data_IF_595356013006
#
_entry.id   IF_595356013006
#
_cell.length_a   1.000
_cell.length_b   1.000
_cell.length_c   1.000
_cell.angle_alpha   90.00
_cell.angle_beta   90.00
_cell.angle_gamma   90.00
#
_symmetry.space_group_name_H-M   'P 1'
#
loop_
_entity.id
_entity.type
_entity.pdbx_description
1 polymer ?
#
# COMPACT_ATOMS: atom_id res chain seq x y z
N UNK A 1 19.42 7.02 10.18
CA UNK A 1 18.48 6.16 9.66
C UNK A 1 19.46 4.92 8.41
N UNK A 2 18.88 4.10 8.09
CA UNK A 2 19.82 3.70 6.85
C UNK A 2 19.60 4.29 5.45
N UNK A 3 20.76 4.83 4.94
CA UNK A 3 20.48 5.31 3.75
C UNK A 3 20.41 4.55 2.25
N UNK A 4 19.84 2.91 2.88
CA UNK A 4 19.86 2.05 1.97
C UNK A 4 18.89 1.76 0.51
N UNK A 5 18.03 3.11 0.07
CA UNK A 5 17.35 3.75 -0.86
C UNK A 5 18.27 4.52 -1.61
N UNK A 6 19.19 5.51 -1.12
CA UNK A 6 19.89 6.84 -2.08
C UNK A 6 19.78 6.06 -3.36
N UNK A 7 19.03 7.45 -4.00
CA UNK A 7 19.23 7.12 -5.57
C UNK A 7 18.12 6.41 -6.01
N UNK A 8 17.04 5.88 -5.36
CA UNK A 8 16.05 4.91 -5.65
C UNK A 8 14.83 5.90 -5.94
N UNK A 9 13.80 5.63 -6.56
CA UNK A 9 12.90 6.36 -6.97
C UNK A 9 11.45 5.11 -6.70
N UNK A 10 10.87 5.59 -5.94
CA UNK A 10 9.30 5.21 -5.77
C UNK A 10 8.26 5.93 -5.59
N UNK A 11 7.02 5.26 -5.82
CA UNK A 11 5.90 5.56 -6.37
C UNK A 11 5.11 5.37 -5.10
N UNK A 12 4.24 5.86 -4.48
CA UNK A 12 3.00 5.59 -3.43
C UNK A 12 1.69 6.01 -3.85
N UNK A 13 0.90 5.37 -3.86
CA UNK A 13 -0.51 5.69 -4.54
C UNK A 13 -1.13 5.59 -3.16
N UNK A 14 -2.06 6.43 -2.89
CA UNK A 14 -3.09 6.58 -1.65
C UNK A 14 -2.20 7.05 -0.39
N UNK A 15 -1.78 8.20 -1.00
CA UNK A 15 -0.24 8.67 0.23
C UNK A 15 -1.18 9.96 0.22
N UNK A 16 -1.79 10.94 0.56
CA UNK A 16 -2.73 12.25 1.04
C UNK A 16 -2.24 11.56 2.91
N UNK A 17 -3.00 10.50 3.05
CA UNK A 17 -2.94 10.21 4.65
C UNK A 17 -2.37 8.77 5.33
N UNK A 18 -2.31 8.91 6.42
CA UNK A 18 -2.26 7.36 6.66
C UNK A 18 -0.91 6.23 6.58
N UNK A 19 -1.52 5.09 5.98
CA UNK A 19 -0.15 3.73 5.55
C UNK A 19 0.29 4.86 4.65
N UNK A 20 -0.84 4.86 3.60
CA UNK A 20 0.40 5.79 2.50
C UNK A 20 1.31 6.83 2.80
N UNK A 21 0.86 7.74 3.47
CA UNK A 21 1.97 9.11 3.73
C UNK A 21 3.06 8.74 4.60
N UNK A 22 3.26 7.97 5.54
CA UNK A 22 3.64 6.63 6.17
C UNK A 22 5.17 6.22 5.43
N UNK A 23 4.71 5.69 5.09
CA UNK A 23 5.13 4.77 3.99
C UNK A 23 6.13 6.23 2.99
N UNK A 24 5.68 6.69 2.35
CA UNK A 24 6.16 8.08 1.61
C UNK A 24 7.75 8.65 2.92
N UNK A 25 6.72 8.65 3.97
CA UNK A 25 7.93 9.29 5.28
C UNK A 25 9.33 8.48 5.31
N UNK A 26 9.57 7.10 5.37
CA UNK A 26 10.01 6.13 5.58
C UNK A 26 10.90 5.79 4.38
N UNK A 27 10.26 6.12 3.15
CA UNK A 27 11.17 5.68 2.29
C UNK A 27 11.95 7.07 1.93
N UNK A 28 11.55 7.95 2.14
CA UNK A 28 12.23 9.96 2.49
C UNK A 28 13.59 9.57 3.10
N UNK A 29 13.13 8.78 4.05
CA UNK A 29 13.89 8.69 5.61
C UNK A 29 15.21 7.73 5.21
N UNK A 30 14.84 7.05 4.50
CA UNK A 30 16.09 6.03 3.55
C UNK A 30 16.75 6.60 2.41
N UNK A 31 16.51 7.68 2.15
CA UNK A 31 16.95 8.81 1.08
C UNK A 31 16.26 8.59 -0.41
N UNK A 32 14.84 7.64 -0.66
CA UNK A 32 14.48 7.70 -1.75
C UNK A 32 13.72 9.57 -2.46
N UNK A 33 13.61 9.07 -3.45
CA UNK A 33 13.18 10.28 -4.16
C UNK A 33 11.37 9.30 -4.02
N UNK A 34 10.28 10.44 -3.89
CA UNK A 34 9.27 9.87 -3.81
C UNK A 34 7.97 10.68 -4.27
N UNK A 35 7.21 10.14 -5.49
CA UNK A 35 6.32 10.44 -5.89
C UNK A 35 4.92 9.75 -5.12
N UNK A 36 4.30 10.64 -4.81
CA UNK A 36 3.10 10.54 -4.04
C UNK A 36 1.34 11.08 -4.95
N UNK A 37 0.30 9.55 -4.82
CA UNK A 37 -0.84 10.13 -5.54
C UNK A 37 -1.87 10.33 -4.42
N UNK A 38 -3.19 10.43 -4.98
CA UNK A 38 -4.42 10.65 -4.39
C UNK A 38 -5.42 11.24 -5.31
N UNK A 39 -6.16 10.95 -5.02
CA UNK A 39 -7.64 12.03 -5.73
C UNK A 39 -7.71 13.11 -5.33
N UNK A 40 -7.46 13.62 -4.23
CA UNK A 40 -8.03 15.02 -3.55
C UNK A 40 -6.41 15.93 -3.74
N UNK A 41 -6.39 16.66 -4.65
CA UNK A 41 -4.95 17.87 -4.55
C UNK A 41 -4.62 18.64 -3.43
N UNK A 42 -5.45 19.26 -3.02
CA UNK A 42 -4.99 20.05 -1.53
C UNK A 42 -4.72 19.17 -0.40
N UNK A 43 -5.11 17.85 -0.31
CA UNK A 43 -4.91 17.08 0.76
C UNK A 43 -3.70 16.74 0.48
N UNK A 44 -3.63 16.13 -0.72
CA UNK A 44 -2.26 15.89 -1.27
C UNK A 44 -0.88 16.70 -1.61
N UNK A 45 -1.06 17.98 -1.62
CA UNK A 45 -0.32 18.97 -1.42
C UNK A 45 0.12 19.11 0.06
N UNK A 46 -0.83 19.46 0.88
CA UNK A 46 -0.51 19.01 1.97
C UNK A 46 0.19 18.12 3.08
N UNK A 47 0.22 16.85 1.95
CA UNK A 47 1.20 15.75 2.73
C UNK A 47 2.44 15.81 2.16
N UNK A 48 2.06 16.61 0.94
CA UNK A 48 4.22 16.71 0.23
C UNK A 48 4.44 17.47 1.07
N UNK A 49 4.05 18.54 1.16
CA UNK A 49 4.20 19.97 2.51
C UNK A 49 5.22 19.24 3.34
N UNK A 50 4.30 18.28 4.03
CA UNK A 50 4.74 18.11 5.75
C UNK A 50 5.83 17.02 5.31
N UNK A 51 5.95 16.25 3.94
CA UNK A 51 6.85 15.62 3.84
C UNK A 51 8.31 16.14 3.88
N UNK A 52 8.56 17.54 3.12
CA UNK A 52 9.04 18.22 2.79
C UNK A 52 10.05 19.06 4.16
N UNK A 53 8.94 19.14 4.95
CA UNK A 53 9.07 19.67 6.28
C UNK A 53 10.33 18.71 7.05
N UNK A 54 9.90 17.35 6.74
CA UNK A 54 10.90 16.64 7.54
C UNK A 54 12.23 16.25 7.15
N UNK A 55 12.95 17.48 5.94
CA UNK A 55 14.26 17.40 6.12
C UNK A 55 15.58 16.48 5.05
N UNK A 56 14.42 15.51 5.11
CA UNK A 56 14.97 14.23 4.02
C UNK A 56 15.85 14.83 3.00
N UNK A 57 17.10 13.96 2.22
CA UNK A 57 17.68 14.21 0.79
C UNK A 57 16.51 14.30 0.23
N UNK A 58 16.00 12.91 -0.10
CA UNK A 58 15.20 12.68 -1.09
C UNK A 58 14.13 13.94 -1.86
N UNK A 59 13.62 13.96 -2.95
CA UNK A 59 12.60 14.72 -3.15
C UNK A 59 10.92 14.46 -3.15
N UNK A 60 10.40 15.17 -3.15
CA UNK A 60 9.07 14.74 -3.02
C UNK A 60 8.18 15.37 -3.69
N UNK A 61 7.63 14.75 -4.98
CA UNK A 61 6.51 15.20 -6.10
C UNK A 61 4.98 14.87 -5.61
N UNK A 62 3.92 15.91 -5.73
CA UNK A 62 2.80 15.27 -5.83
C UNK A 62 1.93 15.58 -7.43
N UNK A 63 1.23 14.41 -7.36
CA UNK A 63 0.51 14.35 -8.98
C UNK A 63 -1.03 13.69 -7.84
N UNK A 64 -1.75 14.30 -8.00
CA UNK A 64 -3.12 14.04 -8.32
C UNK A 64 -3.99 13.34 -9.12
N UNK A 65 -4.16 12.53 -9.33
CA UNK A 65 -4.74 11.50 -9.89
C UNK A 65 -5.98 10.14 -9.44
N UNK A 66 -6.95 9.98 -10.07
CA UNK A 66 -7.81 8.43 -9.55
C UNK A 66 -7.13 7.67 -10.13
N UNK A 67 -7.13 6.37 -9.05
CA UNK A 67 -6.23 5.08 -9.32
C UNK A 67 -7.06 4.13 -10.37
N UNK A 68 -8.21 4.62 -10.30
CA UNK A 68 -9.43 3.98 -11.20
C UNK A 68 -9.25 3.93 -12.63
N UNK A 69 -8.30 5.29 -12.88
CA UNK A 69 -8.62 5.89 -14.32
C UNK A 69 -7.48 5.77 -14.47
N UNK A 70 -7.42 4.75 -15.96
CA UNK A 70 -6.27 4.29 -16.77
C UNK A 70 -5.34 5.55 -17.07
N UNK A 71 -5.59 6.21 -17.65
CA UNK A 71 -4.69 7.62 -17.77
C UNK A 71 -4.06 8.24 -16.96
N UNK A 72 -4.75 8.20 -15.78
CA UNK A 72 -3.81 9.16 -14.27
C UNK A 72 -2.85 7.98 -13.72
N UNK A 73 -2.89 6.23 -13.64
CA UNK A 73 -1.78 5.72 -13.76
C UNK A 73 -0.57 6.12 -14.56
N UNK A 74 -0.98 6.03 -15.95
CA UNK A 74 0.18 5.88 -16.63
C UNK A 74 0.58 7.74 -16.27
N UNK A 75 0.20 8.54 -16.12
CA UNK A 75 0.50 9.72 -15.69
C UNK A 75 1.41 9.86 -14.89
N UNK A 76 1.04 9.34 -13.62
CA UNK A 76 1.71 9.36 -12.68
C UNK A 76 2.96 8.16 -12.85
N UNK A 77 2.88 7.12 -13.10
CA UNK A 77 3.98 6.87 -13.76
C UNK A 77 5.19 7.35 -14.42
N UNK A 78 5.00 7.90 -15.47
CA UNK A 78 5.21 8.45 -16.24
C UNK A 78 6.25 9.54 -15.85
N UNK A 79 5.57 10.40 -15.04
CA UNK A 79 6.17 11.58 -13.99
C UNK A 79 6.97 10.99 -13.17
N UNK A 80 6.82 9.85 -12.13
CA UNK A 80 8.08 8.96 -11.39
C UNK A 80 9.11 8.94 -12.18
N UNK A 81 8.97 8.30 -13.71
CA UNK A 81 10.16 8.27 -14.34
C UNK A 81 10.81 9.68 -15.01
N UNK A 82 10.23 10.70 -15.35
CA UNK A 82 10.63 12.01 -16.16
C UNK A 82 11.27 12.77 -14.98
N UNK A 83 10.28 12.79 -13.48
CA UNK A 83 11.32 13.54 -12.85
C UNK A 83 12.50 13.09 -11.75
N UNK A 84 12.51 11.84 -11.64
CA UNK A 84 13.55 11.34 -10.98
C UNK A 84 14.95 10.30 -11.64
N UNK A 85 14.09 9.73 -13.17
CA UNK A 85 14.92 9.40 -14.14
C UNK A 85 14.90 7.90 -13.76
N UNK A 86 14.26 7.51 -12.64
CA UNK A 86 13.66 6.02 -12.23
C UNK A 86 12.51 6.06 -11.85
N UNK A 87 12.10 4.47 -11.98
CA UNK A 87 10.80 3.64 -11.19
C UNK A 87 11.24 2.71 -10.17
N UNK A 88 11.97 2.28 -9.57
CA UNK A 88 12.48 1.34 -8.72
C UNK A 88 11.63 0.41 -7.63
N UNK A 89 10.61 1.52 -7.32
CA UNK A 89 9.54 0.77 -6.33
C UNK A 89 8.50 1.08 -6.10
N UNK A 90 7.39 0.37 -6.74
CA UNK A 90 6.24 0.91 -6.19
C UNK A 90 5.37 0.43 -4.83
N UNK A 91 5.30 1.46 -4.57
CA UNK A 91 3.24 1.16 -3.31
C UNK A 91 1.55 1.13 -3.71
N UNK A 92 2.08 -0.10 -4.14
CA UNK A 92 0.11 0.12 -4.44
C UNK A 92 -0.96 -0.18 -2.94
N UNK A 93 -0.51 1.09 -2.82
CA UNK A 93 -2.17 0.91 -0.85
C UNK A 93 -3.13 1.47 -1.57
N UNK A 94 -3.16 2.58 -2.56
CA UNK A 94 -4.84 2.96 -2.47
C UNK A 94 -5.99 1.62 -1.93
N UNK A 95 -6.78 2.20 -1.79
CA UNK A 95 -7.91 1.20 -1.28
C UNK A 95 -9.16 1.79 -1.02
N UNK A 96 -10.41 0.71 -0.97
CA UNK A 96 -12.07 1.35 -0.89
C UNK A 96 -12.66 0.37 -0.17
N UNK A 97 -13.01 1.06 0.64
CA UNK A 97 -14.46 -0.30 1.55
C UNK A 97 -15.82 0.29 1.57
N UNK A 98 -16.43 0.65 0.95
CA UNK A 98 -17.78 1.39 0.84
C UNK A 98 -18.87 0.34 1.06
N UNK A 99 -18.91 -0.98 1.70
CA UNK A 99 -19.77 -1.63 1.56
C UNK A 99 -19.43 -2.54 3.01
N UNK A 100 -20.72 -2.25 3.84
CA UNK A 100 -20.49 -3.01 5.50
C UNK A 100 -21.86 -3.92 5.14
N UNK A 101 -21.69 -4.94 6.00
CA UNK A 101 -22.54 -5.45 6.59
C UNK A 101 -22.57 -6.97 5.79
N UNK A 102 -24.09 -7.92 5.45
CA UNK A 102 -24.62 -8.69 4.54
C UNK A 102 -24.34 -8.73 3.42
N UNK A 103 -23.61 -9.84 2.57
CA UNK A 103 -23.21 -9.61 1.28
C UNK A 103 -24.48 -10.11 0.50
N UNK A 104 -25.66 -10.11 1.12
CA UNK A 104 -26.78 -10.55 0.37
C UNK A 104 -27.70 -9.54 0.02
N UNK A 105 -27.18 -7.96 1.20
CA UNK A 105 -28.01 -7.10 0.85
C UNK A 105 -26.77 -5.80 0.14
N UNK A 106 -25.88 -6.30 -0.32
CA UNK A 106 -24.27 -5.45 -0.81
C UNK A 106 -25.30 -5.13 -2.39
N UNK A 107 -24.75 -3.71 -2.40
CA UNK A 107 -24.86 -3.19 -4.09
C UNK A 107 -23.90 -3.86 -4.76
N UNK A 108 -24.23 -4.45 -5.47
CA UNK A 108 -23.18 -4.89 -6.98
C UNK A 108 -22.14 -3.74 -7.50
N UNK A 109 -22.72 -2.74 -7.51
CA UNK A 109 -21.80 -1.62 -8.27
C UNK A 109 -20.80 -0.90 -7.43
N UNK A 110 -21.38 -1.15 -6.04
CA UNK A 110 -20.36 -0.58 -5.54
C UNK A 110 -19.47 -1.89 -5.25
N UNK A 111 -19.38 -2.98 -5.11
CA UNK A 111 -18.69 -4.48 -4.78
C UNK A 111 -17.70 -4.20 -6.04
N UNK A 112 -18.44 -3.84 -7.58
CA UNK A 112 -17.26 -4.15 -8.49
C UNK A 112 -16.68 -2.60 -8.52
N UNK A 113 -16.99 -1.55 -7.64
CA UNK A 113 -15.90 -0.27 -7.50
C UNK A 113 -14.83 -0.75 -6.29
N UNK A 114 -14.82 -1.66 -5.90
CA UNK A 114 -13.92 -2.34 -4.77
C UNK A 114 -13.19 -3.10 -5.41
N UNK A 115 -13.41 -3.94 -6.37
CA UNK A 115 -12.54 -4.73 -7.18
C UNK A 115 -11.60 -3.93 -8.18
N UNK A 116 -12.20 -2.86 -8.92
CA UNK A 116 -11.65 -1.91 -9.99
C UNK A 116 -10.66 -1.49 -8.90
N UNK A 117 -10.77 -0.68 -7.85
CA UNK A 117 -10.11 0.30 -7.30
C UNK A 117 -8.56 -0.76 -6.36
N UNK A 118 -9.40 -1.43 -6.08
CA UNK A 118 -8.47 -2.47 -4.86
C UNK A 118 -7.92 -3.69 -5.73
N UNK A 119 -7.84 -3.96 -6.35
CA UNK A 119 -7.47 -5.39 -7.82
C UNK A 119 -6.96 -4.65 -9.12
N UNK A 120 -7.81 -4.06 -9.58
CA UNK A 120 -7.60 -4.16 -11.15
C UNK A 120 -6.53 -3.06 -11.08
N UNK A 121 -6.52 -1.62 -10.27
CA UNK A 121 -6.04 -0.53 -10.72
C UNK A 121 -4.44 -0.53 -9.98
N UNK A 122 -4.44 -1.69 -9.00
CA UNK A 122 -2.79 -2.12 -8.74
C UNK A 122 -2.20 -2.96 -9.76
N UNK A 123 -2.80 -4.00 -10.13
CA UNK A 123 -2.34 -4.41 -11.43
C UNK A 123 -1.91 -3.38 -12.80
N UNK A 124 -2.73 -2.72 -13.05
CA UNK A 124 -3.05 -1.38 -13.98
C UNK A 124 -1.35 -0.47 -13.54
N UNK A 125 -1.11 -0.41 -12.24
CA UNK A 125 0.01 0.51 -12.01
C UNK A 125 1.32 -0.85 -12.03
N UNK A 126 1.14 -1.40 -12.07
CA UNK A 126 1.80 -2.62 -12.12
C UNK A 126 2.75 -2.77 -13.86
N UNK A 127 1.41 -2.77 -13.94
CA UNK A 127 1.72 -2.93 -16.07
C UNK A 127 2.57 -1.93 -16.27
N UNK A 128 2.35 -0.14 -15.70
CA UNK A 128 2.56 0.76 -16.07
C UNK A 128 4.47 0.78 -15.64
N UNK A 129 4.35 0.45 -14.61
CA UNK A 129 5.35 0.75 -14.22
C UNK A 129 6.79 -0.13 -15.06
N UNK A 130 6.23 -1.46 -15.38
CA UNK A 130 6.38 -2.48 -16.02
C UNK A 130 7.09 -2.30 -17.42
N UNK A 131 6.48 -1.61 -18.48
CA UNK A 131 6.12 -1.35 -19.62
C UNK A 131 7.62 0.25 -19.78
N UNK A 132 7.14 1.15 -18.26
CA UNK A 132 7.98 2.69 -18.57
C UNK A 132 9.31 2.24 -18.04
N UNK A 133 9.86 1.53 -16.81
CA UNK A 133 10.75 1.17 -16.63
C UNK A 133 11.48 -0.20 -15.99
N UNK A 134 10.72 -0.76 -15.26
CA UNK A 134 11.08 -2.32 -13.89
C UNK A 134 11.57 -3.65 -14.76
N UNK A 135 11.04 -3.47 -15.75
CA UNK A 135 11.18 -4.50 -17.22
C UNK A 135 12.84 -4.82 -17.08
N UNK A 136 13.28 -3.61 -17.98
CA UNK A 136 15.06 -3.18 -18.16
C UNK A 136 15.45 -3.14 -16.83
N UNK A 137 15.11 -2.67 -15.86
CA UNK A 137 15.70 -2.10 -14.93
C UNK A 137 15.83 -2.93 -13.77
N UNK A 138 14.63 -3.54 -13.47
CA UNK A 138 14.08 -4.13 -12.05
C UNK A 138 13.60 -3.48 -11.09
N UNK A 139 13.10 -3.96 -9.87
CA UNK A 139 12.57 -3.19 -9.07
C UNK A 139 11.59 -4.21 -7.90
N UNK A 140 10.98 -3.22 -6.90
CA UNK A 140 10.32 -3.89 -5.89
C UNK A 140 8.88 -3.13 -6.08
N UNK A 141 8.19 -4.54 -5.98
CA UNK A 141 6.81 -4.09 -5.61
C UNK A 141 6.35 -4.33 -4.47
N UNK A 142 5.16 -3.71 -3.43
CA UNK A 142 4.85 -3.88 -2.32
C UNK A 142 3.44 -3.64 -2.32
N UNK A 143 2.27 -4.36 -2.49
CA UNK A 143 0.71 -4.19 -2.35
C UNK A 143 0.46 -4.50 -0.85
N UNK A 144 -0.31 -3.17 -0.65
CA UNK A 144 -1.19 -3.16 0.95
C UNK A 144 -2.12 -3.76 0.94
N UNK A 145 -2.78 -5.26 1.43
CA UNK A 145 -3.43 -5.79 1.22
C UNK A 145 -4.36 -5.97 2.68
N UNK A 146 -4.98 -6.74 3.21
CA UNK A 146 -5.31 -6.59 4.65
C UNK A 146 -5.33 -8.13 5.71
N UNK A 147 -5.26 -8.13 6.71
CA UNK A 147 -5.60 -9.55 7.32
C UNK A 147 -7.65 -9.80 6.99
N UNK A 148 -8.19 -9.16 6.52
CA UNK A 148 -9.09 -9.56 5.93
C UNK A 148 -9.13 -10.04 4.43
N UNK A 149 -7.90 -9.83 3.60
CA UNK A 149 -7.91 -11.33 3.00
C UNK A 149 -7.51 -12.49 3.33
N UNK A 150 -7.10 -12.63 4.41
CA UNK A 150 -6.67 -13.60 4.99
C UNK A 150 -7.49 -14.32 6.04
N UNK A 151 -8.35 -13.72 6.26
CA UNK A 151 -9.35 -14.34 7.71
C UNK A 151 -11.17 -13.31 7.33
N UNK A 152 -12.02 -14.03 6.96
CA UNK A 152 -13.83 -13.97 7.03
C UNK A 152 -13.73 -12.89 8.30
N UNK A 153 -13.95 -12.17 8.21
CA UNK A 153 -14.87 -10.76 9.18
C UNK A 153 -16.32 -10.26 9.11
N UNK A 154 -16.74 -10.92 8.34
CA UNK A 154 -18.41 -10.98 8.86
C UNK A 154 -18.74 -9.95 8.23
N UNK A 155 -18.27 -8.77 8.24
CA UNK A 155 -18.75 -6.95 7.50
C UNK A 155 -18.11 -6.32 6.82
N UNK A 156 -17.05 -7.06 6.49
CA UNK A 156 -16.21 -6.35 5.20
C UNK A 156 -16.44 -7.42 4.18
N UNK A 157 -16.95 -8.50 3.97
CA UNK A 157 -16.68 -9.12 3.33
C UNK A 157 -16.30 -8.96 1.49
N UNK A 158 -16.83 -8.00 0.72
CA UNK A 158 -16.63 -7.91 -0.30
C UNK A 158 -15.01 -7.26 -0.22
N UNK A 159 -14.87 -6.25 0.41
CA UNK A 159 -13.46 -5.85 0.66
C UNK A 159 -12.15 -7.24 1.42
N UNK A 160 -12.78 -7.57 1.64
CA UNK A 160 -12.14 -8.92 1.94
C UNK A 160 -11.79 -9.76 1.16
N UNK A 161 -12.90 -10.05 0.39
CA UNK A 161 -12.64 -10.74 -1.21
C UNK A 161 -11.73 -10.08 -1.98
N UNK A 162 -11.62 -8.50 -1.83
CA UNK A 162 -10.83 -7.83 -2.83
C UNK A 162 -9.71 -7.97 -2.67
N UNK A 163 -9.01 -7.83 -1.05
CA UNK A 163 -7.89 -7.98 -0.07
C UNK A 163 -7.09 -9.74 -0.90
N UNK A 164 -7.91 -10.69 -0.81
CA UNK A 164 -7.42 -12.05 -0.73
C UNK A 164 -7.58 -11.95 -2.33
N UNK A 165 -7.84 -11.32 -3.06
CA UNK A 165 -7.48 -11.73 -5.17
C UNK A 165 -5.95 -10.72 -4.88
N UNK A 166 -5.89 -9.69 -3.97
CA UNK A 166 -4.56 -8.82 -3.95
C UNK A 166 -3.36 -10.00 -3.74
N UNK A 167 -3.56 -10.34 -2.72
CA UNK A 167 -2.81 -11.76 -2.22
C UNK A 167 -2.18 -12.81 -3.05
N UNK A 168 -3.70 -13.26 -3.61
CA UNK A 168 -2.97 -14.17 -4.74
C UNK A 168 -2.32 -13.65 -5.92
N UNK A 169 -2.70 -12.72 -6.77
CA UNK A 169 -1.79 -11.69 -7.47
C UNK A 169 -0.43 -11.45 -7.12
N UNK A 170 -0.22 -10.86 -6.17
CA UNK A 170 1.18 -11.09 -5.31
C UNK A 170 2.29 -12.05 -5.89
N UNK A 171 1.61 -13.61 -5.46
CA UNK A 171 2.26 -14.47 -6.18
C UNK A 171 2.54 -14.65 -7.21
N UNK A 172 1.18 -14.76 -7.75
CA UNK A 172 1.47 -14.79 -9.81
C UNK A 172 2.38 -14.17 -10.03
N UNK A 173 2.36 -12.53 -10.07
CA UNK A 173 3.17 -11.62 -10.21
C UNK A 173 4.85 -11.79 -9.99
N UNK A 174 4.95 -12.25 -8.57
CA UNK A 174 6.46 -13.04 -7.79
C UNK A 174 6.81 -13.82 -9.06
N UNK A 175 6.10 -14.75 -9.41
CA UNK A 175 6.49 -15.78 -10.03
C UNK A 175 7.07 -15.32 -11.40
N UNK A 176 6.09 -14.42 -12.54
CA UNK A 176 5.89 -13.62 -13.44
C UNK A 176 7.02 -12.89 -14.09
N UNK A 177 7.23 -11.79 -12.38
CA UNK A 177 8.31 -10.71 -13.03
C UNK A 177 9.65 -10.86 -12.62
N UNK A 178 10.10 -12.26 -11.93
CA UNK A 178 11.36 -12.44 -11.36
C UNK A 178 12.04 -13.19 -12.36
N UNK A 179 13.38 -13.27 -12.34
CA UNK A 179 14.38 -12.86 -11.14
C UNK A 179 14.50 -11.20 -10.58
N UNK A 180 13.94 -10.46 -11.97
CA UNK A 180 14.26 -9.20 -12.07
C UNK A 180 13.17 -7.74 -10.79
N UNK A 181 12.42 -8.61 -10.98
CA UNK A 181 10.64 -7.70 -10.11
C UNK A 181 10.57 -8.65 -8.93
N UNK A 182 10.62 -8.45 -7.58
CA UNK A 182 10.35 -8.84 -6.52
C UNK A 182 8.70 -8.05 -6.49
N UNK A 183 7.91 -9.18 -5.96
CA UNK A 183 6.44 -8.72 -5.65
C UNK A 183 6.17 -9.05 -4.48
N UNK A 184 5.59 -8.71 -3.00
CA UNK A 184 5.45 -9.34 -2.11
C UNK A 184 4.24 -8.14 -1.61
N UNK A 185 3.50 -8.38 -0.34
CA UNK A 185 2.15 -7.97 0.16
C UNK A 185 2.33 -7.74 1.41
N UNK A 186 2.10 -6.92 2.36
CA UNK A 186 1.65 -6.39 3.32
C UNK A 186 0.66 -6.64 3.49
N UNK A 187 -0.18 -7.52 4.89
CA UNK A 187 -1.47 -7.68 5.34
C UNK A 187 -1.38 -7.37 6.93
N UNK A 188 -1.91 -5.98 6.83
CA UNK A 188 -2.20 -4.97 8.24
C UNK A 188 -3.36 -5.76 8.97
N UNK A 189 -3.59 -5.57 10.44
CA UNK A 189 -4.91 -5.48 11.19
C UNK A 189 -5.34 -4.07 11.04
N UNK A 190 -5.85 -3.42 11.94
CA UNK A 190 -6.70 -2.91 12.30
C UNK A 190 -5.59 -1.53 12.37
N UNK A 191 -5.25 -0.51 11.62
CA UNK A 191 -4.43 0.50 11.61
C UNK A 191 -5.20 1.85 12.11
N UNK A 192 -4.95 2.42 13.06
CA UNK A 192 -4.91 3.87 13.38
C UNK A 192 -5.10 4.93 12.25
N UNK A 193 -6.17 4.73 11.53
CA UNK A 193 -6.75 5.72 10.11
C UNK A 193 -7.24 6.23 10.20
N UNK A 194 -7.80 7.39 9.26
CA UNK A 194 -9.15 7.55 8.78
C UNK A 194 -9.80 6.49 8.24
N UNK A 195 -9.41 5.85 7.62
CA UNK A 195 -10.48 4.82 6.67
C UNK A 195 -10.67 3.76 7.88
N UNK A 196 -9.77 3.25 8.72
CA UNK A 196 -10.26 2.38 9.55
C UNK A 196 -11.29 2.66 10.66
N UNK A 197 -11.24 4.18 11.06
CA UNK A 197 -11.86 4.88 12.52
C UNK A 197 -13.50 3.86 12.33
N UNK A 198 -14.44 3.92 11.59
CA UNK A 198 -15.24 3.11 11.99
C UNK A 198 -15.16 1.15 12.79
N UNK A 199 -13.81 1.24 12.47
CA UNK A 199 -13.65 -0.49 13.52
C UNK A 199 -13.48 -0.07 15.00
N UNK A 200 -12.94 0.57 15.47
CA UNK A 200 -12.07 1.52 16.67
C UNK A 200 -13.05 3.04 17.22
N UNK A 201 -13.64 4.06 16.53
CA UNK A 201 -13.48 5.31 17.06
C UNK A 201 -14.91 5.19 18.20
N UNK A 202 -15.20 4.07 18.48
CA UNK A 202 -16.53 3.87 19.22
C UNK A 202 -15.79 3.13 20.39
N UNK A 203 -15.00 2.44 20.82
CA UNK A 203 -14.14 1.84 21.69
C UNK A 203 -12.77 1.46 21.50
N UNK A 204 -11.98 1.82 21.37
CA UNK A 204 -10.34 1.84 21.23
C UNK A 204 -10.12 0.40 21.78
N UNK A 205 -10.26 0.56 22.93
CA UNK A 205 -9.80 -0.17 24.31
C UNK A 205 -10.35 -1.62 23.99
N UNK A 206 -11.57 -1.61 23.47
CA UNK A 206 -12.21 -2.66 23.40
C UNK A 206 -11.69 -3.71 22.17
N UNK A 207 -11.13 -2.41 20.86
CA UNK A 207 -10.45 -2.60 19.74
C UNK A 207 -9.04 -3.11 19.97
N UNK A 208 -8.43 -2.55 20.72
CA UNK A 208 -7.27 -3.29 21.25
C UNK A 208 -6.96 -4.31 21.83
N UNK A 209 -7.92 -4.42 23.10
CA UNK A 209 -8.01 -5.87 23.67
C UNK A 209 -7.83 -7.81 23.16
N UNK A 210 -8.37 -7.45 21.62
CA UNK A 210 -8.13 -8.64 20.71
C UNK A 210 -6.82 -8.79 20.08
N UNK A 211 -5.81 -7.93 20.16
CA UNK A 211 -4.61 -8.05 20.15
C UNK A 211 -3.55 -8.30 21.02
N UNK A 212 -2.95 -9.58 20.39
CA UNK A 212 -1.62 -10.23 21.75
C UNK A 212 -0.90 -8.73 22.04
N UNK A 213 -0.47 -7.67 21.05
CA UNK A 213 -0.05 -6.43 21.80
C UNK A 213 -0.34 -5.39 22.08
N UNK A 214 -2.19 -6.00 22.40
CA UNK A 214 -2.84 -4.92 23.73
C UNK A 214 -2.75 -3.67 23.13
N UNK A 215 -2.86 -3.32 21.93
CA UNK A 215 -2.57 -2.23 20.75
C UNK A 215 -2.80 -2.07 19.71
N UNK A 216 -3.92 -1.10 19.10
CA UNK A 216 -4.02 -1.15 17.15
C UNK A 216 -2.49 -0.75 16.77
N UNK A 217 -2.35 -0.80 15.93
CA UNK A 217 -1.04 -0.56 14.87
C UNK A 217 -1.01 0.98 14.41
N UNK A 218 0.15 1.48 14.57
CA UNK A 218 0.54 2.55 13.52
C UNK A 218 0.73 2.27 12.02
N UNK A 219 0.30 3.53 11.62
CA UNK A 219 0.90 3.75 10.22
C UNK A 219 2.25 3.57 9.93
N UNK A 220 3.16 3.78 10.80
CA UNK A 220 4.30 3.61 11.11
C UNK A 220 4.82 2.06 11.05
N UNK A 221 4.19 1.45 11.86
CA UNK A 221 4.14 -0.09 11.96
C UNK A 221 4.39 -0.64 10.85
N UNK A 222 3.48 -0.56 10.19
CA UNK A 222 3.57 -0.60 8.18
C UNK A 222 4.69 -0.51 7.34
N UNK A 223 4.72 0.92 7.70
CA UNK A 223 5.71 2.00 6.51
C UNK A 223 7.45 0.77 6.86
N UNK A 224 7.82 0.64 8.18
CA UNK A 224 9.40 0.19 8.47
C UNK A 224 8.92 -1.37 7.85
N UNK A 225 7.65 -2.51 7.90
CA UNK A 225 8.01 -3.47 6.82
C UNK A 225 8.12 -3.19 5.61
N UNK A 226 7.16 -2.37 4.99
CA UNK A 226 7.15 -2.23 3.74
C UNK A 226 9.04 -1.03 3.19
N UNK A 227 9.38 -0.30 3.87
CA UNK A 227 11.00 -0.20 3.57
C UNK A 227 11.76 -1.08 4.00
N UNK A 228 11.99 -2.18 4.41
CA UNK A 228 12.38 -3.43 4.49
C UNK A 228 12.71 -4.17 3.19
N UNK A 229 11.04 -4.30 2.89
CA UNK A 229 10.59 -5.24 1.45
C UNK A 229 11.33 -4.52 0.58
N UNK A 230 11.48 -3.13 0.11
CA UNK A 230 11.79 -2.90 -1.09
C UNK A 230 13.24 -2.78 -1.35
N UNK A 231 13.87 -2.57 -0.23
CA UNK A 231 15.59 -2.90 0.32
C UNK A 231 16.00 -4.04 -0.26
N UNK A 232 17.30 -3.97 -0.36
CA UNK A 232 18.61 -4.67 -0.73
C UNK A 232 18.14 -6.59 0.40
N UNK A 233 18.37 -5.60 1.90
CA UNK A 233 18.17 -6.70 2.50
C UNK A 233 17.12 -8.09 2.37
N UNK A 234 15.86 -7.43 1.73
CA UNK A 234 14.90 -8.53 1.31
C UNK A 234 15.10 -8.79 0.23
N UNK A 235 16.28 -9.08 -0.81
CA UNK A 235 16.72 -9.63 -1.82
C UNK A 235 16.21 -10.93 -1.98
N UNK A 236 16.25 -11.98 -1.38
CA UNK A 236 15.36 -13.25 -1.42
C UNK A 236 13.82 -13.63 -0.80
N UNK A 237 13.22 -12.19 -0.99
CA UNK A 237 12.20 -12.38 -0.55
C UNK A 237 11.09 -11.61 -1.35
N UNK A 238 10.28 -12.42 -2.13
CA UNK A 238 9.17 -12.34 -3.40
C UNK A 238 8.18 -13.45 -3.09
N UNK A 239 7.24 -13.45 -3.55
CA UNK A 239 5.98 -13.39 -3.55
C UNK A 239 4.92 -14.28 -2.34
N UNK A 240 5.64 -13.12 -0.94
CA UNK A 240 5.43 -13.36 0.41
C UNK A 240 4.23 -12.54 0.87
N UNK A 241 3.13 -12.82 1.46
CA UNK A 241 2.48 -11.81 2.33
C UNK A 241 2.81 -11.92 3.95
N UNK A 242 2.95 -10.75 4.06
CA UNK A 242 3.49 -10.65 5.30
C UNK A 242 2.72 -9.73 6.52
N UNK A 243 2.01 -10.59 7.40
CA UNK A 243 1.09 -9.99 8.28
C UNK A 243 2.03 -9.08 9.05
N UNK A 244 1.24 -7.64 9.17
CA UNK A 244 1.27 -6.64 10.81
C UNK A 244 -0.05 -6.53 11.55
N UNK A 245 0.16 -7.40 11.83
CA UNK A 245 -1.30 -7.51 12.95
C UNK A 245 -1.02 -7.60 14.36
N UNK A 246 -0.14 -7.13 15.12
CA UNK A 246 0.14 -7.23 16.33
C UNK A 246 -0.05 -9.13 17.28
N UNK A 247 -0.40 -9.51 16.11
CA UNK A 247 -0.42 -11.39 16.54
C UNK A 247 -2.09 -11.69 16.54
N UNK A 248 -2.75 -10.54 16.06
CA UNK A 248 -3.68 -10.90 15.81
C UNK A 248 -4.80 -11.91 15.09
N UNK A 249 -3.97 -12.98 14.21
CA UNK A 249 -4.34 -13.92 13.06
C UNK A 249 -3.67 -14.84 13.94
N UNK A 250 -2.56 -15.25 15.19
CA UNK A 250 -1.47 -16.31 15.55
C UNK A 250 -2.66 -16.47 17.05
N UNK A 251 -3.15 -15.66 17.27
CA UNK A 251 -3.93 -15.96 18.40
C UNK A 251 -5.28 -17.37 18.38
N UNK A 252 -4.63 -18.71 18.82
CA UNK A 252 -5.45 -19.73 18.18
C UNK A 252 -7.23 -19.28 18.67
N UNK A 253 -7.76 -19.93 18.42
CA UNK A 253 -9.44 -19.66 19.11
C UNK A 253 -9.62 -20.87 19.97
N UNK A 254 -9.35 -20.35 20.89
CA UNK A 254 -9.61 -20.97 22.69
C UNK A 254 -11.08 -20.53 22.82
#
# INVERSE_FOLDING_TARGET
>A
MSTDLLGKSALVTGASRGIGKAVAAELLGRGANVLITARKKDPLEEAAAQLRELGHQGQVVALAGNSGVAEDRAAAVERAVTEFGSLDVLINNTGINPVYGALMDADLDAVRKIFDVNVVAALGYIQEAYKAWMRDHGGAVVNVASVAGIRSTGVIAAYGASKSALIHLTGELAWQLGPKIRVNAVAPGVIKTKFADALYSADEDRAASVYPMKRLGSPEDVARLIGFLVSDEAAWITGETVRVDGGLLSTGGI
#
